data_IF_433907751748
#
_entry.id   IF_433907751748
#
_cell.length_a   1.000
_cell.length_b   1.000
_cell.length_c   1.000
_cell.angle_alpha   90.00
_cell.angle_beta   90.00
_cell.angle_gamma   90.00
#
_symmetry.space_group_name_H-M   'P 1'
#
loop_
_entity.id
_entity.type
_entity.pdbx_description
1 polymer ?
#
# COMPACT_ATOMS: atom_id res chain seq x y z
N UNK A 1 -37.74 -23.99 -1.97
CA UNK A 1 -36.63 -24.23 -2.42
C UNK A 1 -35.39 -24.10 -1.83
N UNK A 2 -34.62 -24.34 -1.04
CA UNK A 2 -33.53 -24.90 -0.18
C UNK A 2 -32.31 -24.74 -0.69
N UNK A 3 -31.19 -23.55 -1.35
CA UNK A 3 -30.50 -23.28 -1.59
C UNK A 3 -29.55 -23.32 -0.78
N UNK A 4 -28.98 -25.00 -0.66
CA UNK A 4 -27.70 -25.25 0.12
C UNK A 4 -26.87 -24.39 -0.45
N UNK A 5 -25.80 -23.33 0.26
CA UNK A 5 -24.66 -23.16 0.19
C UNK A 5 -23.67 -24.33 -0.49
N UNK A 6 -22.70 -24.40 -1.18
CA UNK A 6 -22.00 -25.23 -1.83
C UNK A 6 -20.59 -25.32 -0.86
N UNK A 7 -20.79 -26.29 -0.07
CA UNK A 7 -19.54 -27.28 1.05
C UNK A 7 -18.41 -26.82 0.14
N UNK A 8 -18.03 -25.89 1.20
CA UNK A 8 -16.32 -25.06 0.93
C UNK A 8 -15.13 -26.17 0.30
N UNK A 9 -14.95 -26.97 -0.29
CA UNK A 9 -13.67 -27.78 -0.40
C UNK A 9 -12.95 -27.46 0.72
N UNK A 10 -12.75 -28.57 1.17
CA UNK A 10 -11.11 -28.35 2.65
C UNK A 10 -10.25 -28.02 1.83
N UNK A 11 -9.15 -26.79 1.61
CA UNK A 11 -8.58 -26.51 1.41
C UNK A 11 -7.61 -27.48 2.11
N UNK A 12 -6.60 -27.88 1.13
CA UNK A 12 -5.27 -28.92 1.42
C UNK A 12 -4.28 -28.23 2.45
N UNK A 13 -4.81 -26.91 2.55
CA UNK A 13 -3.55 -25.81 3.32
C UNK A 13 -4.66 -24.96 4.22
N UNK A 14 -3.79 -24.68 5.61
CA UNK A 14 -4.38 -23.26 6.74
C UNK A 14 -3.85 -22.11 6.10
N UNK A 15 -4.12 -20.72 6.73
CA UNK A 15 -3.46 -19.73 6.84
C UNK A 15 -2.78 -19.57 6.93
N UNK A 16 -1.74 -20.15 7.87
CA UNK A 16 -0.74 -20.15 8.69
C UNK A 16 0.58 -20.45 7.32
N UNK A 17 0.57 -21.41 6.42
CA UNK A 17 0.47 -22.28 5.35
C UNK A 17 1.18 -21.46 4.25
N UNK A 18 -0.70 -20.92 4.05
CA UNK A 18 -1.13 -19.99 2.93
C UNK A 18 0.00 -18.48 3.05
N UNK A 19 -0.13 -18.09 4.01
CA UNK A 19 1.20 -16.62 4.72
C UNK A 19 2.45 -17.09 4.07
N UNK A 20 2.95 -18.34 4.73
CA UNK A 20 3.68 -18.49 4.72
C UNK A 20 4.80 -18.44 3.06
N UNK A 21 3.91 -19.19 2.81
CA UNK A 21 4.06 -19.59 0.99
C UNK A 21 3.98 -18.20 0.50
N UNK A 22 3.02 -17.02 0.60
CA UNK A 22 2.97 -15.67 0.41
C UNK A 22 4.63 -14.88 0.32
N UNK A 23 4.70 -14.94 1.50
CA UNK A 23 6.33 -14.52 2.07
C UNK A 23 7.45 -14.86 1.37
N UNK A 24 7.14 -15.97 0.27
CA UNK A 24 8.38 -16.55 -0.40
C UNK A 24 8.17 -15.41 -1.37
N UNK A 25 7.33 -14.62 -2.00
CA UNK A 25 7.35 -13.25 -3.14
C UNK A 25 8.12 -12.18 -2.32
N UNK A 26 9.16 -11.49 -2.50
CA UNK A 26 10.00 -10.66 -2.19
C UNK A 26 9.43 -9.58 -2.59
N UNK A 27 8.40 -8.47 -2.00
CA UNK A 27 7.97 -6.98 -2.58
C UNK A 27 9.17 -6.25 -2.33
N UNK A 28 8.62 -4.95 -2.85
CA UNK A 28 8.79 -3.51 -2.49
C UNK A 28 7.72 -3.48 -1.20
N UNK A 29 8.53 -2.42 -0.60
CA UNK A 29 7.65 -1.80 0.71
C UNK A 29 7.06 -0.44 0.26
N UNK A 30 5.58 -0.35 0.25
CA UNK A 30 5.11 1.34 -0.03
C UNK A 30 4.27 1.68 1.44
N UNK A 31 4.19 3.12 1.61
CA UNK A 31 3.66 4.01 2.31
C UNK A 31 2.42 4.61 1.30
N UNK A 32 1.20 3.93 1.22
CA UNK A 32 -0.01 4.86 1.15
C UNK A 32 -0.42 6.01 1.79
N UNK A 33 -0.55 6.91 1.25
CA UNK A 33 -0.53 8.47 2.33
C UNK A 33 -1.64 9.22 1.53
N UNK A 34 -2.28 9.73 2.14
CA UNK A 34 -3.47 10.39 2.24
C UNK A 34 -3.84 11.64 3.23
N UNK A 35 -4.56 13.07 2.31
CA UNK A 35 -5.21 13.79 2.99
C UNK A 35 -6.78 14.00 3.62
N UNK A 36 -7.04 13.92 4.34
CA UNK A 36 -7.78 14.01 5.24
C UNK A 36 -8.95 15.62 5.12
N UNK A 37 -10.40 15.56 5.43
CA UNK A 37 -10.92 16.80 5.10
C UNK A 37 -10.89 18.15 6.24
N UNK A 38 -10.27 17.42 7.17
CA UNK A 38 -9.64 18.25 8.44
C UNK A 38 -8.84 18.90 8.35
N UNK A 39 -7.73 18.39 7.29
CA UNK A 39 -6.16 19.01 6.82
C UNK A 39 -5.29 17.83 7.40
N UNK A 40 -5.76 17.05 8.22
CA UNK A 40 -4.51 16.23 8.65
C UNK A 40 -4.18 14.46 7.60
N UNK A 41 -3.11 13.92 7.76
CA UNK A 41 -3.04 12.89 7.19
C UNK A 41 -3.08 11.71 7.70
N UNK A 42 -3.10 10.64 6.92
CA UNK A 42 -3.33 8.99 7.16
C UNK A 42 -1.94 8.58 6.41
N UNK A 43 -1.77 7.41 6.39
CA UNK A 43 -0.84 6.48 5.61
C UNK A 43 -0.93 5.19 5.92
N UNK A 44 -0.97 3.96 5.64
CA UNK A 44 -0.72 2.69 5.86
C UNK A 44 0.62 2.30 4.88
N UNK A 45 1.04 0.98 6.06
CA UNK A 45 2.28 0.41 4.72
C UNK A 45 1.60 -0.73 4.10
N UNK A 46 1.73 -1.04 2.88
CA UNK A 46 1.36 -2.24 1.90
C UNK A 46 2.38 -2.55 1.52
N UNK A 47 2.53 -3.71 1.39
CA UNK A 47 3.33 -4.91 0.17
C UNK A 47 2.59 -5.50 -0.84
N UNK A 48 1.43 -5.08 -1.23
CA UNK A 48 0.35 -5.50 -1.97
C UNK A 48 0.17 -4.85 -3.30
N UNK A 49 1.62 -3.41 -3.45
CA UNK A 49 1.62 -2.80 -4.74
C UNK A 49 1.86 -3.24 -5.93
N UNK A 50 1.09 -3.34 -7.09
CA UNK A 50 1.85 -3.87 -8.65
C UNK A 50 1.28 -2.77 -9.77
N UNK A 51 2.05 -3.02 -10.77
CA UNK A 51 1.42 -2.45 -11.81
C UNK A 51 0.55 -3.02 -12.68
N UNK A 52 -0.40 -2.53 -13.28
CA UNK A 52 -1.64 -2.74 -13.60
C UNK A 52 -1.60 -2.65 -15.87
N UNK A 53 -1.27 -0.94 -16.02
CA UNK A 53 -1.91 -1.03 -17.20
C UNK A 53 -0.42 0.65 -17.49
N UNK A 54 0.08 0.71 -18.68
CA UNK A 54 0.53 1.36 -19.21
C UNK A 54 -0.18 2.91 -19.67
N UNK A 55 -1.13 2.23 -20.67
CA UNK A 55 -1.77 3.22 -21.45
C UNK A 55 -3.98 2.64 -20.68
N UNK A 56 -4.49 3.53 -20.18
CA UNK A 56 -3.80 4.36 -19.39
C UNK A 56 -2.69 3.86 -18.10
N UNK A 57 -2.12 4.90 -17.92
CA UNK A 57 -0.86 4.47 -16.31
C UNK A 57 -1.99 4.15 -15.39
N UNK A 58 -2.11 2.61 -14.90
CA UNK A 58 -2.79 1.90 -13.95
C UNK A 58 -1.56 1.62 -12.95
N UNK A 59 -2.39 1.28 -11.37
CA UNK A 59 -1.41 0.55 -10.60
C UNK A 59 -2.36 0.17 -9.52
N UNK A 60 -2.18 -1.05 -8.78
CA UNK A 60 -3.10 -1.08 -8.04
C UNK A 60 -2.49 -1.20 -6.65
N UNK A 61 -3.48 -1.89 -5.44
CA UNK A 61 -2.60 -2.24 -3.94
C UNK A 61 -4.23 -2.55 -3.42
N UNK A 62 -4.25 -3.36 -2.61
CA UNK A 62 -5.18 -3.92 -1.62
C UNK A 62 -5.31 -3.67 -0.12
N UNK A 63 -6.57 -3.72 0.35
CA UNK A 63 -6.74 -2.98 1.91
C UNK A 63 -7.22 -4.11 2.20
N UNK A 64 -7.49 -4.31 3.38
CA UNK A 64 -8.20 -4.75 4.72
C UNK A 64 -9.69 -4.41 4.71
N UNK A 65 -10.73 -5.43 4.34
CA UNK A 65 -12.17 -5.23 4.53
C UNK A 65 -12.56 -4.15 5.85
N UNK A 66 -11.88 -4.50 6.99
CA UNK A 66 -12.21 -4.31 8.03
C UNK A 66 -10.49 -3.30 8.53
N UNK A 67 -10.10 -3.04 7.90
CA UNK A 67 -9.12 -1.63 8.00
C UNK A 67 -9.99 -0.28 8.89
N UNK A 68 -9.66 -0.08 9.85
CA UNK A 68 -10.17 1.41 10.33
C UNK A 68 -9.81 2.28 9.07
N UNK A 69 -8.84 2.37 8.49
CA UNK A 69 -8.34 2.81 6.97
C UNK A 69 -9.42 3.09 6.03
N UNK A 70 -9.87 1.88 5.85
CA UNK A 70 -10.98 1.45 4.85
C UNK A 70 -11.95 2.81 4.27
N UNK A 71 -12.30 3.46 5.07
CA UNK A 71 -13.61 4.87 5.19
C UNK A 71 -12.85 5.74 4.17
N UNK A 72 -11.36 5.96 4.90
CA UNK A 72 -10.79 7.34 4.65
C UNK A 72 -10.39 6.83 3.25
N UNK A 73 -9.93 5.69 3.01
CA UNK A 73 -8.99 5.42 1.08
C UNK A 73 -10.48 5.40 0.50
N UNK A 74 -11.29 4.36 0.95
CA UNK A 74 -12.68 4.79 -0.09
C UNK A 74 -13.20 5.86 0.14
N UNK A 75 -13.02 7.13 0.31
CA UNK A 75 -14.01 7.95 0.18
C UNK A 75 -13.21 9.28 -0.21
N UNK A 76 -11.53 9.12 -0.14
CA UNK A 76 -10.83 9.98 -1.04
C UNK A 76 -11.01 9.98 -2.04
N UNK A 77 -10.41 10.75 -3.11
CA UNK A 77 -10.51 11.10 -4.43
C UNK A 77 -8.54 10.83 -4.91
N UNK A 78 -7.80 10.91 -3.96
CA UNK A 78 -6.36 11.33 -4.19
C UNK A 78 -5.40 10.56 -3.00
N UNK A 79 -4.55 9.80 -3.59
CA UNK A 79 -3.22 9.13 -2.40
C UNK A 79 -2.13 9.71 -3.19
N UNK A 80 -1.05 9.50 -2.38
CA UNK A 80 0.41 8.91 -3.04
C UNK A 80 0.60 7.41 -2.55
N UNK A 81 1.42 6.53 -3.44
CA UNK A 81 1.87 5.65 -3.46
C UNK A 81 3.66 5.88 -2.99
N UNK A 82 4.01 5.75 -2.05
CA UNK A 82 5.63 6.36 -1.72
C UNK A 82 5.97 4.58 -1.39
N UNK A 83 7.50 4.14 -2.68
CA UNK A 83 7.69 3.39 -2.47
C UNK A 83 9.40 3.34 -1.72
N UNK A 84 9.34 3.16 -0.34
CA UNK A 84 10.44 3.16 0.59
C UNK A 84 11.48 2.91 0.02
N UNK A 85 12.57 3.62 0.69
CA UNK A 85 14.00 3.59 -0.02
C UNK A 85 14.56 2.46 1.56
N UNK A 86 16.09 2.33 0.63
CA UNK A 86 16.50 1.49 2.05
C UNK A 86 17.03 2.51 3.08
N UNK A 87 16.78 1.95 4.52
CA UNK A 87 16.77 2.53 5.52
C UNK A 87 15.32 3.19 5.93
N UNK A 88 14.46 3.19 5.79
CA UNK A 88 13.06 3.61 5.67
C UNK A 88 12.57 2.26 6.66
N UNK A 89 13.13 1.36 7.23
CA UNK A 89 11.91 0.26 8.08
C UNK A 89 11.33 0.81 9.02
N UNK A 90 12.18 1.86 10.04
CA UNK A 90 11.04 2.76 11.00
C UNK A 90 10.20 2.69 10.56
N UNK A 91 10.18 3.63 9.59
CA UNK A 91 8.84 4.31 8.69
C UNK A 91 7.58 3.10 8.36
N UNK A 92 8.03 2.40 7.76
CA UNK A 92 7.28 0.99 7.30
C UNK A 92 7.15 0.62 8.74
N UNK A 93 7.49 0.23 9.74
CA UNK A 93 7.20 -0.19 10.56
C UNK A 93 5.82 0.66 11.74
N UNK A 94 6.66 1.82 11.76
CA UNK A 94 5.61 3.25 11.80
C UNK A 94 4.19 3.47 11.55
N UNK A 95 3.79 3.01 9.63
CA UNK A 95 2.19 3.24 9.35
C UNK A 95 1.87 1.90 9.18
N UNK A 96 2.55 0.44 9.36
CA UNK A 96 2.14 -0.73 9.79
C UNK A 96 1.32 -0.50 11.16
N UNK A 97 1.50 0.12 12.39
CA UNK A 97 1.07 0.38 13.06
C UNK A 97 -0.41 1.37 13.11
N UNK A 98 -1.00 0.69 14.34
CA UNK A 98 -2.29 2.09 14.72
C UNK A 98 -1.51 2.81 15.71
N UNK A 99 -1.80 4.13 15.11
CA UNK A 99 -0.77 5.50 15.82
C UNK A 99 -1.88 6.52 15.80
N UNK A 100 -1.84 7.40 16.84
CA UNK A 100 -2.95 8.76 16.21
C UNK A 100 -2.36 9.61 15.90
N UNK A 101 -1.18 10.14 15.62
CA UNK A 101 -0.48 10.91 14.61
C UNK A 101 1.04 9.88 13.79
N UNK A 102 0.82 9.79 13.08
CA UNK A 102 1.76 8.64 11.94
C UNK A 102 2.60 9.60 11.87
N UNK A 103 2.41 10.87 11.37
CA UNK A 103 3.42 11.94 10.93
C UNK A 103 3.53 12.41 11.55
N UNK A 104 3.67 12.10 13.04
CA UNK A 104 4.84 12.83 13.88
C UNK A 104 6.36 12.96 13.33
N UNK A 105 7.07 13.73 13.38
CA UNK A 105 8.72 13.72 12.86
C UNK A 105 8.83 13.35 11.58
N UNK A 106 8.14 12.97 10.94
CA UNK A 106 7.83 12.57 9.87
C UNK A 106 8.20 13.53 8.39
N UNK A 107 9.29 13.65 8.11
CA UNK A 107 9.49 14.75 6.63
C UNK A 107 8.48 13.97 5.17
N UNK A 108 8.14 15.37 4.96
CA UNK A 108 7.27 15.17 3.74
C UNK A 108 7.15 16.36 2.96
N UNK A 109 6.76 16.43 1.71
CA UNK A 109 6.06 17.21 1.30
C UNK A 109 4.77 17.08 0.69
N UNK A 110 4.03 17.97 -0.05
CA UNK A 110 2.73 17.92 -0.24
C UNK A 110 2.79 17.60 -1.99
N UNK A 111 2.01 17.22 -2.79
CA UNK A 111 1.90 16.89 -4.20
C UNK A 111 1.00 18.10 -4.50
N UNK A 112 0.82 17.80 -5.75
CA UNK A 112 -0.05 18.69 -6.41
C UNK A 112 -1.90 18.79 -6.34
N UNK A 113 -1.74 17.63 -5.89
CA UNK A 113 -2.97 17.35 -5.01
C UNK A 113 -3.35 18.14 -3.22
N UNK A 114 -2.38 18.00 -2.40
CA UNK A 114 -2.15 18.13 -1.56
C UNK A 114 -1.97 17.02 -0.10
N UNK A 115 -1.78 15.76 -0.81
CA UNK A 115 -1.19 14.48 -0.75
C UNK A 115 0.16 14.76 -0.08
N UNK A 116 0.49 14.01 1.24
CA UNK A 116 1.81 13.49 1.68
C UNK A 116 2.67 13.01 0.56
N UNK A 117 4.09 13.38 0.38
CA UNK A 117 4.94 12.70 -0.77
C UNK A 117 6.37 12.45 0.54
N UNK A 118 6.13 11.08 1.00
CA UNK A 118 7.14 11.31 2.36
C UNK A 118 9.07 11.44 1.48
N UNK A 119 9.85 12.19 2.59
CA UNK A 119 10.73 12.09 1.73
C UNK A 119 12.09 10.78 2.39
N UNK A 120 12.87 10.75 1.12
CA UNK A 120 14.07 9.57 1.06
C UNK A 120 13.23 8.28 0.55
N UNK A 121 11.96 8.35 -0.16
CA UNK A 121 11.39 7.28 -1.06
C UNK A 121 12.20 7.17 -2.58
N UNK A 122 12.54 5.74 -2.74
CA UNK A 122 13.02 5.45 -3.74
C UNK A 122 12.31 5.66 -5.42
N UNK A 123 10.80 5.93 -5.26
CA UNK A 123 9.78 6.51 -6.01
C UNK A 123 8.55 6.63 -5.44
N UNK A 124 7.79 8.03 -5.75
CA UNK A 124 6.05 7.93 -5.76
C UNK A 124 5.07 7.87 -6.77
N UNK A 125 4.14 7.56 -6.59
CA UNK A 125 2.77 7.96 -7.21
C UNK A 125 1.54 8.44 -6.48
N UNK A 126 1.61 9.86 -7.03
CA UNK A 126 0.30 10.68 -6.94
C UNK A 126 -0.64 10.20 -8.03
N UNK A 127 -2.17 9.31 -7.16
CA UNK A 127 -2.96 8.55 -8.19
C UNK A 127 -4.37 9.46 -7.64
N UNK A 128 -5.36 9.62 -8.58
CA UNK A 128 -6.57 9.63 -8.75
C UNK A 128 -7.53 7.92 -8.24
N UNK A 129 -8.02 8.09 -7.52
CA UNK A 129 -8.69 6.26 -7.12
C UNK A 129 -9.85 6.60 -7.93
N UNK A 130 -9.35 5.33 -8.86
CA UNK A 130 -10.03 5.72 -9.75
C UNK A 130 -11.44 4.49 -9.71
N UNK A 131 -11.20 3.10 -9.03
CA UNK A 131 -11.97 2.00 -8.88
C UNK A 131 -11.73 1.02 -7.85
N UNK A 132 -12.50 0.14 -7.05
CA UNK A 132 -12.39 -0.41 -6.42
C UNK A 132 -13.24 -1.46 -6.44
N UNK A 133 -12.36 -2.94 -6.15
CA UNK A 133 -13.48 -3.86 -6.22
C UNK A 133 -12.95 -4.69 -5.01
N UNK A 134 -14.04 -5.02 -3.92
CA UNK A 134 -14.07 -6.30 -3.14
C UNK A 134 -13.95 -7.54 -3.80
N UNK A 135 -12.98 -8.17 -3.02
CA UNK A 135 -12.26 -9.19 -2.78
C UNK A 135 -12.13 -10.41 -1.93
N UNK A 136 -12.51 -11.41 -1.64
CA UNK A 136 -12.58 -12.05 -0.31
C UNK A 136 -12.98 -11.39 1.14
N UNK A 137 -11.60 -11.16 1.66
CA UNK A 137 -11.30 -10.30 3.17
C UNK A 137 -10.78 -9.46 2.48
N UNK A 138 -10.28 -8.58 1.68
CA UNK A 138 -9.54 -6.81 0.82
C UNK A 138 -10.59 -6.58 -0.22
N UNK A 139 -9.99 -5.28 -0.36
CA UNK A 139 -10.09 -4.24 -1.18
C UNK A 139 -9.37 -4.24 -2.33
N UNK A 140 -9.13 -3.97 -3.27
CA UNK A 140 -8.48 -3.69 -4.22
C UNK A 140 -8.82 -2.01 -4.59
N UNK A 141 -8.02 -1.59 -4.17
CA UNK A 141 -7.65 -0.11 -5.09
C UNK A 141 -6.77 -0.35 -6.55
N UNK A 142 -7.29 0.28 -7.75
CA UNK A 142 -7.02 0.37 -8.41
C UNK A 142 -6.83 2.67 -8.91
N UNK A 143 -5.95 2.67 -9.03
CA UNK A 143 -5.46 4.31 -9.05
C UNK A 143 -4.99 4.36 -10.35
N UNK A 144 -5.14 5.43 -10.98
CA UNK A 144 -4.68 6.19 -12.20
C UNK A 144 -3.37 6.99 -11.89
N UNK A 145 -2.85 6.59 -12.30
CA UNK A 145 -1.37 7.54 -11.74
C UNK A 145 -1.36 9.14 -12.40
N UNK A 146 -1.62 10.07 -12.05
CA UNK A 146 -1.76 11.35 -12.36
C UNK A 146 0.42 12.04 -12.43
N UNK A 147 0.78 11.61 -11.79
CA UNK A 147 1.90 11.53 -11.56
C UNK A 147 3.00 10.79 -10.60
N UNK A 148 4.44 10.89 -11.71
CA UNK A 148 5.38 9.82 -10.59
C UNK A 148 6.56 10.94 -10.39
N UNK A 149 7.39 10.43 -9.17
CA UNK A 149 8.69 10.81 -9.91
C UNK A 149 9.86 9.53 -9.04
N UNK A 150 10.98 9.36 -9.54
CA UNK A 150 11.67 8.29 -9.03
C UNK A 150 13.20 9.12 -8.50
N UNK A 151 14.21 8.31 -7.68
CA UNK A 151 14.73 9.00 -6.87
C UNK A 151 16.17 7.85 -7.12
N UNK A 152 17.60 8.39 -7.15
CA UNK A 152 18.85 7.07 -7.58
C UNK A 152 19.11 6.76 -6.23
N UNK A 153 17.94 6.17 -5.21
CA UNK A 153 18.26 5.06 -3.91
C UNK A 153 17.93 3.63 -4.55
N UNK A 154 18.64 3.20 -3.34
CA UNK A 154 17.80 1.83 -3.17
C UNK A 154 16.64 1.63 -2.73
N UNK A 155 16.23 0.31 -2.94
CA UNK A 155 14.42 0.21 -2.57
C UNK A 155 14.89 -0.55 -1.84
N UNK A 156 13.70 -0.30 -0.58
CA UNK A 156 13.14 -1.29 0.74
C UNK A 156 12.54 -2.71 0.49
N UNK A 157 13.02 -4.05 0.81
CA UNK A 157 12.50 -5.08 0.41
C UNK A 157 11.71 -5.66 1.48
N UNK A 158 10.98 -6.46 1.21
CA UNK A 158 10.21 -7.36 2.16
C UNK A 158 10.51 -8.73 1.75
N UNK A 159 11.19 -9.89 2.22
CA UNK A 159 11.11 -10.88 2.00
C UNK A 159 10.92 -11.91 3.34
N UNK A 160 10.37 -13.26 3.55
CA UNK A 160 10.21 -14.35 4.40
C UNK A 160 10.19 -13.80 5.90
N UNK A 161 9.30 -12.29 6.17
CA UNK A 161 9.20 -11.76 7.16
C UNK A 161 10.20 -10.59 7.51
N UNK A 162 11.23 -10.30 6.75
CA UNK A 162 12.33 -9.31 6.90
C UNK A 162 12.81 -8.58 5.91
N UNK A 163 13.03 -7.34 6.30
CA UNK A 163 13.43 -6.12 5.58
C UNK A 163 14.71 -6.37 4.55
N UNK A 164 14.88 -5.91 3.63
CA UNK A 164 16.35 -5.83 3.08
C UNK A 164 16.28 -5.38 2.08
N UNK A 165 17.50 -4.68 1.05
CA UNK A 165 17.56 -4.08 0.05
C UNK A 165 18.22 -4.45 -1.19
N UNK A 166 17.52 -3.94 -2.28
CA UNK A 166 17.93 -3.86 -3.70
C UNK A 166 19.59 -3.53 -3.82
N UNK A 167 20.39 -4.50 -4.66
CA UNK A 167 21.80 -4.05 -4.29
C UNK A 167 22.11 -2.26 -5.11
N UNK A 168 23.46 -1.99 -4.88
CA UNK A 168 23.42 -1.05 -5.00
C UNK A 168 23.20 -1.04 -6.89
N UNK A 169 23.04 0.46 -7.58
CA UNK A 169 23.10 0.25 -8.70
C UNK A 169 24.48 1.17 -9.09
#
# INVERSE_FOLDING_TARGET
>A
MNTRAPLAASRGFDSAHFRHALSQFATGVTVITTRLADGSFRGLTASSFNSVSLEPPLVLWSLGAGANSMPIFSGNSHYVINILGAGQEELAMRFSRRTENPFEGVDYELSRTGQPILKGVSAWFECHNRSRYPEGDHVIFVGEVEQCAVHPQQALLFHGGRFGTTPPR
#
